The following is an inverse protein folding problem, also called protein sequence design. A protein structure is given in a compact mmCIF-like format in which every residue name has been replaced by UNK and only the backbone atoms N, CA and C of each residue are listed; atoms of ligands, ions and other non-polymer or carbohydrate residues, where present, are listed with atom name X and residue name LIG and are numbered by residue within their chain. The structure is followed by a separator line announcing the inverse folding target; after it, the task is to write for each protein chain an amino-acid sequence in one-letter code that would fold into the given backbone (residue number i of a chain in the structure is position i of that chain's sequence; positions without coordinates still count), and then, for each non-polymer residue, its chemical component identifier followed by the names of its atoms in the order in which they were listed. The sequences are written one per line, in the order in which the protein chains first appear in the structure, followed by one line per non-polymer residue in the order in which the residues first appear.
data_IF_155592545601
#
_entry.id   IF_155592545601
#
_cell.length_a   1.000
_cell.length_b   1.000
_cell.length_c   1.000
_cell.angle_alpha   90.00
_cell.angle_beta   90.00
_cell.angle_gamma   90.00
#
_symmetry.space_group_name_H-M   'P 1'
#
loop_
_entity.id
_entity.type
_entity.pdbx_description
1 polymer ?
#
# COMPACT_ATOMS: atom_id res chain seq x y z
N UNK A 1 14.97 20.73 -17.52
CA UNK A 1 15.89 19.78 -17.45
C UNK A 1 17.71 19.44 -18.11
N UNK A 2 18.06 20.54 -19.13
CA UNK A 2 19.09 20.24 -19.51
C UNK A 2 20.55 21.50 -18.75
N UNK A 3 19.94 22.12 -18.13
CA UNK A 3 20.59 23.18 -16.91
C UNK A 3 21.32 21.80 -15.52
N UNK A 4 20.33 21.22 -15.56
CA UNK A 4 20.43 20.34 -14.20
C UNK A 4 21.31 18.95 -14.10
N UNK A 5 21.25 18.80 -15.45
CA UNK A 5 22.31 17.53 -16.23
C UNK A 5 23.28 18.35 -16.15
N UNK A 6 24.00 19.32 -16.81
CA UNK A 6 25.31 19.86 -17.06
C UNK A 6 25.86 20.23 -15.66
N UNK A 7 25.08 20.20 -14.63
CA UNK A 7 25.76 20.79 -13.47
C UNK A 7 26.21 19.24 -12.80
N UNK A 8 25.00 18.53 -12.68
CA UNK A 8 25.49 16.94 -12.59
C UNK A 8 26.96 16.64 -13.25
N UNK A 9 27.00 16.56 -14.38
CA UNK A 9 28.09 16.24 -15.30
C UNK A 9 29.48 16.92 -15.16
N UNK A 10 29.29 18.16 -13.97
CA UNK A 10 30.06 19.11 -13.75
C UNK A 10 31.23 18.52 -12.60
N UNK A 11 30.13 18.34 -11.59
CA UNK A 11 30.21 17.75 -10.42
C UNK A 11 31.09 15.80 -10.72
N UNK A 12 30.55 15.10 -11.32
CA UNK A 12 30.92 14.20 -11.63
C UNK A 12 32.80 14.03 -12.70
N UNK A 13 32.66 15.20 -12.99
CA UNK A 13 34.17 15.14 -13.53
C UNK A 13 35.36 15.86 -12.36
N UNK A 14 34.25 17.01 -11.30
CA UNK A 14 35.33 17.16 -11.09
C UNK A 14 35.91 16.29 -9.46
N UNK A 15 34.87 15.20 -9.55
CA UNK A 15 35.11 14.57 -8.09
C UNK A 15 34.87 13.02 -8.69
N UNK A 16 35.71 12.54 -9.03
CA UNK A 16 35.42 11.02 -10.06
C UNK A 16 35.57 10.07 -8.95
N UNK A 17 35.71 10.20 -7.57
CA UNK A 17 35.77 9.36 -6.78
C UNK A 17 34.72 9.44 -6.02
N UNK A 18 33.53 10.40 -5.95
CA UNK A 18 32.43 10.51 -5.66
C UNK A 18 31.80 9.31 -5.93
N UNK A 19 31.08 9.17 -4.45
CA UNK A 19 29.88 8.14 -4.84
C UNK A 19 28.84 8.37 -6.13
N UNK A 20 28.80 9.60 -6.28
CA UNK A 20 27.52 9.36 -7.49
C UNK A 20 29.00 9.68 -9.08
N UNK A 21 29.90 9.53 -8.72
CA UNK A 21 30.59 8.91 -10.36
C UNK A 21 31.26 7.65 -9.73
N UNK A 22 31.14 6.90 -9.19
CA UNK A 22 31.32 5.68 -8.76
C UNK A 22 30.01 4.50 -8.81
N UNK A 23 28.71 5.27 -8.97
CA UNK A 23 27.45 4.84 -8.94
C UNK A 23 27.21 4.81 -10.59
N UNK A 24 28.02 5.75 -11.75
CA UNK A 24 27.95 6.13 -12.98
C UNK A 24 28.84 5.30 -13.66
N UNK A 25 30.04 4.39 -13.50
CA UNK A 25 30.61 3.64 -13.60
C UNK A 25 30.41 2.11 -13.59
N UNK A 26 29.96 2.19 -11.95
CA UNK A 26 28.90 0.46 -11.89
C UNK A 26 28.09 -0.23 -12.48
N UNK A 27 27.56 0.48 -13.82
CA UNK A 27 26.53 0.44 -14.52
C UNK A 27 27.27 -0.05 -15.66
N UNK A 28 28.07 -1.43 -15.98
CA UNK A 28 28.24 -2.75 -16.82
C UNK A 28 26.89 -2.31 -17.90
N UNK A 29 26.93 -2.02 -19.07
CA UNK A 29 26.55 -2.39 -20.04
C UNK A 29 26.26 -3.51 -20.09
N UNK A 30 24.84 -4.03 -19.74
CA UNK A 30 24.41 -5.92 -20.43
C UNK A 30 24.13 -5.34 -21.81
N UNK A 31 25.00 -6.35 -22.19
CA UNK A 31 24.56 -6.74 -23.53
C UNK A 31 23.28 -7.82 -23.37
N UNK A 32 21.71 -6.95 -24.49
CA UNK A 32 20.72 -7.52 -24.07
C UNK A 32 20.81 -9.17 -24.51
N UNK A 33 20.44 -9.68 -22.86
CA UNK A 33 19.67 -11.09 -22.87
C UNK A 33 19.03 -10.93 -23.05
N UNK A 34 17.64 -11.72 -23.62
CA UNK A 34 16.08 -12.00 -24.04
C UNK A 34 15.76 -12.11 -22.55
N UNK A 35 15.01 -11.12 -22.16
CA UNK A 35 14.00 -10.97 -21.21
C UNK A 35 13.20 -10.52 -21.18
N UNK A 36 12.65 -10.73 -22.51
CA UNK A 36 11.05 -10.50 -22.92
C UNK A 36 9.63 -10.90 -22.85
N UNK A 37 10.24 -12.12 -21.39
CA UNK A 37 8.72 -13.03 -20.68
C UNK A 37 8.56 -12.33 -19.43
N UNK A 38 9.67 -12.50 -18.53
CA UNK A 38 9.07 -12.07 -17.71
C UNK A 38 8.85 -10.09 -16.92
N UNK A 39 9.04 -9.40 -18.29
CA UNK A 39 8.59 -8.14 -17.88
C UNK A 39 7.68 -7.49 -18.78
N UNK A 40 6.71 -8.53 -19.34
CA UNK A 40 5.56 -8.96 -19.91
C UNK A 40 4.40 -9.49 -18.88
N UNK A 41 4.70 -10.19 -18.04
CA UNK A 41 4.04 -11.19 -17.36
C UNK A 41 3.63 -9.71 -16.32
N UNK A 42 4.55 -9.23 -15.51
CA UNK A 42 4.80 -8.03 -14.90
C UNK A 42 3.50 -6.70 -15.49
N UNK A 43 3.44 -6.33 -16.55
CA UNK A 43 2.88 -5.33 -17.23
C UNK A 43 1.17 -5.97 -17.00
N UNK A 44 0.94 -7.19 -17.02
CA UNK A 44 -0.64 -7.66 -17.34
C UNK A 44 -1.03 -7.81 -16.11
N UNK A 45 -0.78 -8.04 -15.07
CA UNK A 45 -1.13 -8.13 -13.66
C UNK A 45 -1.28 -6.66 -13.27
N UNK A 46 -0.44 -5.87 -13.10
CA UNK A 46 -0.64 -4.36 -12.76
C UNK A 46 -1.81 -4.08 -13.52
N UNK A 47 -2.25 -3.49 -15.32
CA UNK A 47 -3.03 -2.95 -15.52
C UNK A 47 -4.09 -3.82 -15.15
N UNK A 48 -4.23 -5.31 -15.00
CA UNK A 48 -5.35 -5.77 -14.87
C UNK A 48 -5.84 -4.85 -13.20
N UNK A 49 -5.01 -4.74 -12.02
CA UNK A 49 -5.12 -4.37 -10.91
C UNK A 49 -5.86 -3.07 -11.35
N UNK A 50 -5.33 -1.82 -11.84
CA UNK A 50 -6.27 -0.60 -12.74
C UNK A 50 -7.34 -0.90 -13.21
N UNK A 51 -7.31 -1.87 -13.95
CA UNK A 51 -8.65 -1.93 -14.78
C UNK A 51 -9.83 -2.35 -14.30
N UNK A 52 -9.51 -3.38 -12.92
CA UNK A 52 -10.48 -3.61 -11.64
C UNK A 52 -10.87 -2.75 -10.61
N UNK A 53 -9.90 -1.94 -10.69
CA UNK A 53 -10.02 -0.27 -9.42
C UNK A 53 -10.91 0.38 -10.15
N UNK A 54 -10.97 0.95 -11.59
CA UNK A 54 -11.51 1.56 -12.18
C UNK A 54 -12.92 1.17 -12.41
N UNK A 55 -13.68 0.25 -12.08
CA UNK A 55 -14.89 -0.64 -12.39
C UNK A 55 -15.07 -0.09 -10.70
N UNK A 56 -14.96 0.48 -9.96
CA UNK A 56 -15.64 0.43 -8.51
C UNK A 56 -17.08 1.56 -8.59
N UNK A 57 -17.76 0.96 -8.35
CA UNK A 57 -19.01 1.82 -8.43
C UNK A 57 -19.35 2.80 -6.93
N UNK A 58 -18.36 2.58 -5.90
CA UNK A 58 -18.17 3.29 -5.16
C UNK A 58 -17.33 4.65 -5.35
N UNK A 59 -15.82 4.34 -5.96
CA UNK A 59 -15.01 5.23 -6.00
C UNK A 59 -15.96 5.76 -7.23
N UNK A 60 -16.60 5.49 -8.24
CA UNK A 60 -17.06 6.37 -9.34
C UNK A 60 -18.33 7.28 -8.52
N UNK A 61 -19.22 7.08 -7.65
CA UNK A 61 -19.86 7.33 -6.87
C UNK A 61 -19.78 8.62 -6.41
N UNK A 62 -18.63 8.56 -5.56
CA UNK A 62 -17.80 9.59 -4.75
C UNK A 62 -17.16 10.57 -5.88
N UNK A 63 -16.56 10.37 -6.91
CA UNK A 63 -16.24 11.08 -7.67
C UNK A 63 -17.33 12.47 -8.40
N UNK A 64 -18.17 11.66 -8.19
CA UNK A 64 -19.39 12.59 -8.77
C UNK A 64 -20.06 13.65 -7.44
N UNK A 65 -19.64 12.95 -6.31
CA UNK A 65 -19.53 14.20 -5.06
C UNK A 65 -19.06 15.84 -5.27
N UNK A 66 -20.03 16.74 -5.08
CA UNK A 66 -19.46 17.84 -5.55
C UNK A 66 -18.64 18.02 -4.04
N UNK A 67 -17.43 18.51 -4.04
CA UNK A 67 -16.33 19.03 -3.25
C UNK A 67 -16.34 20.62 -3.40
N UNK A 68 -17.08 21.54 -2.38
CA UNK A 68 -16.58 22.69 -2.73
C UNK A 68 -15.07 22.99 -2.30
N UNK A 69 -14.24 23.43 -2.99
CA UNK A 69 -13.05 24.07 -2.79
C UNK A 69 -12.93 24.93 -2.01
N UNK A 70 -12.55 25.08 -0.88
CA UNK A 70 -12.35 26.49 -0.30
C UNK A 70 -11.42 27.36 -0.77
N UNK A 71 -10.31 26.90 -1.39
CA UNK A 71 -9.74 28.36 -2.34
C UNK A 71 -9.56 27.64 -3.72
N UNK A 72 -9.05 28.55 -4.57
CA UNK A 72 -8.96 28.21 -6.18
C UNK A 72 -7.12 27.59 -6.12
N UNK A 73 -6.17 27.62 -4.74
CA UNK A 73 -5.23 26.95 -4.83
C UNK A 73 -5.34 25.59 -4.32
N UNK A 74 -6.08 25.28 -3.75
CA UNK A 74 -6.82 23.66 -3.83
C UNK A 74 -7.34 22.74 -4.51
N UNK A 75 -8.24 23.48 -5.62
CA UNK A 75 -8.20 22.74 -7.25
C UNK A 75 -7.48 23.02 -8.07
N UNK A 76 -6.55 23.78 -7.94
CA UNK A 76 -4.76 23.91 -8.63
C UNK A 76 -4.29 23.14 -8.07
N UNK A 77 -4.29 22.64 -6.85
CA UNK A 77 -3.13 21.32 -6.10
C UNK A 77 -3.76 20.21 -6.69
N UNK A 78 -5.08 19.80 -6.65
CA UNK A 78 -5.41 18.41 -6.68
C UNK A 78 -5.61 18.20 -8.50
N UNK A 79 -5.52 19.28 -9.24
CA UNK A 79 -5.26 19.10 -10.99
C UNK A 79 -4.01 19.03 -11.28
N UNK A 80 -3.22 19.22 -10.44
CA UNK A 80 -2.10 18.83 -10.56
C UNK A 80 -1.22 17.26 -10.68
N UNK A 81 -2.02 16.53 -9.92
CA UNK A 81 -2.23 15.05 -9.86
C UNK A 81 -2.36 14.33 -11.29
N UNK A 82 -1.33 14.37 -11.73
CA UNK A 82 -1.42 14.07 -13.33
C UNK A 82 -1.75 12.62 -13.18
N UNK A 83 -2.74 11.56 -14.21
CA UNK A 83 -3.74 10.81 -13.86
C UNK A 83 -2.25 9.69 -14.51
N UNK A 84 -1.17 9.24 -13.91
CA UNK A 84 -0.15 8.30 -14.35
C UNK A 84 -0.65 7.04 -13.18
N UNK A 85 -1.64 7.01 -12.31
CA UNK A 85 -2.08 5.43 -11.84
C UNK A 85 -0.94 4.33 -12.09
N UNK A 86 -0.72 4.07 -13.30
CA UNK A 86 -0.07 2.89 -13.78
C UNK A 86 1.74 2.85 -13.96
N UNK A 87 2.48 4.13 -13.58
CA UNK A 87 3.72 4.69 -13.48
C UNK A 87 3.65 4.79 -11.65
N UNK A 88 2.58 5.14 -10.93
CA UNK A 88 2.50 5.65 -9.54
C UNK A 88 2.80 4.01 -8.99
N UNK A 89 1.63 3.11 -9.83
CA UNK A 89 1.45 1.98 -8.88
C UNK A 89 2.74 0.88 -9.10
N UNK A 90 3.65 1.14 -10.46
CA UNK A 90 4.95 0.60 -10.80
C UNK A 90 6.23 1.39 -10.20
N UNK A 91 6.18 2.25 -9.59
CA UNK A 91 7.02 3.01 -9.39
C UNK A 91 7.20 2.75 -8.08
N UNK A 92 6.43 2.74 -7.42
CA UNK A 92 5.79 2.96 -6.05
C UNK A 92 6.68 1.28 -5.26
N UNK A 93 6.09 0.59 -5.81
CA UNK A 93 6.18 -1.01 -5.80
C UNK A 93 8.23 -1.04 -5.66
N UNK A 94 8.75 -0.38 -6.36
CA UNK A 94 10.18 -0.52 -6.33
C UNK A 94 10.91 0.41 -5.71
N UNK A 95 10.43 1.47 -5.22
CA UNK A 95 11.10 2.69 -4.42
C UNK A 95 10.18 3.46 -3.42
N UNK A 96 10.79 2.79 -1.96
CA UNK A 96 10.05 3.43 -1.35
C UNK A 96 10.35 4.84 -1.09
N UNK A 97 10.88 5.39 -1.33
CA UNK A 97 10.76 7.19 -1.45
C UNK A 97 10.26 7.67 -2.33
N UNK A 98 9.79 6.88 -3.59
CA UNK A 98 8.11 7.57 -4.24
C UNK A 98 6.82 7.05 -3.22
N UNK A 99 6.67 5.82 -2.68
CA UNK A 99 5.78 5.42 -2.11
C UNK A 99 5.55 6.76 -1.02
N UNK A 100 6.74 6.64 -0.14
CA UNK A 100 6.19 7.81 0.58
C UNK A 100 5.90 9.65 0.12
N UNK A 101 6.51 9.94 -1.31
CA UNK A 101 6.03 11.06 -1.57
C UNK A 101 4.73 10.75 -2.43
N UNK A 102 4.25 10.10 -3.21
CA UNK A 102 3.05 9.86 -3.40
C UNK A 102 1.60 9.71 -2.45
N UNK A 103 2.29 9.30 -1.05
CA UNK A 103 1.17 8.70 0.02
C UNK A 103 0.77 10.00 1.13
N UNK A 104 1.90 11.15 0.56
CA UNK A 104 2.21 12.12 1.64
C UNK A 104 1.34 13.46 1.92
N UNK A 105 0.11 13.36 0.38
CA UNK A 105 -0.80 14.57 0.12
C UNK A 105 -2.22 13.57 0.13
N UNK A 106 -2.11 12.22 -0.02
CA UNK A 106 -3.20 11.13 0.25
C UNK A 106 -3.92 10.74 1.59
N UNK A 107 -5.44 10.53 1.23
CA UNK A 107 -5.69 9.90 2.24
C UNK A 107 -5.85 8.44 2.32
N UNK A 108 -5.37 7.40 3.01
CA UNK A 108 -4.39 6.29 2.90
C UNK A 108 -5.03 5.16 3.28
N UNK A 109 -5.44 4.28 3.53
CA UNK A 109 -5.79 2.77 4.05
C UNK A 109 -5.40 3.30 5.78
N UNK A 110 -3.94 2.83 5.77
CA UNK A 110 -3.81 2.97 7.43
C UNK A 110 -4.17 3.96 8.11
N UNK A 111 -4.98 4.99 7.85
CA UNK A 111 -4.82 6.32 8.25
C UNK A 111 -6.13 6.89 7.95
N UNK A 112 -7.11 6.43 6.99
CA UNK A 112 -8.30 6.86 6.50
C UNK A 112 -9.41 6.25 7.92
N UNK A 113 -9.53 6.04 9.14
CA UNK A 113 -9.78 5.92 10.60
C UNK A 113 -9.47 6.98 11.13
N UNK A 114 -8.65 7.46 11.00
CA UNK A 114 -8.40 8.75 11.98
C UNK A 114 -8.83 10.11 11.66
N UNK A 115 -9.46 10.14 9.98
CA UNK A 115 -10.45 11.07 9.08
C UNK A 115 -11.22 10.71 9.87
N UNK A 116 -12.34 9.90 9.55
CA UNK A 116 -13.69 9.14 9.81
C UNK A 116 -14.83 9.38 10.87
N UNK A 117 -13.15 8.62 12.36
CA UNK A 117 -13.64 9.41 13.66
C UNK A 117 -13.14 10.68 14.11
N UNK A 118 -12.86 11.60 13.18
CA UNK A 118 -12.59 12.41 13.73
C UNK A 118 -14.03 13.65 14.00
N UNK A 119 -14.16 13.98 15.49
CA UNK A 119 -15.43 14.75 15.58
C UNK A 119 -14.80 15.93 16.12
N UNK A 120 -13.20 16.87 16.24
CA UNK A 120 -13.31 17.83 16.25
C UNK A 120 -13.63 19.11 15.32
N UNK A 121 -12.79 20.47 15.84
CA UNK A 121 -13.26 21.58 14.58
C UNK A 121 -12.06 21.59 14.03
N UNK A 122 -10.82 21.40 14.96
CA UNK A 122 -9.58 22.10 14.13
C UNK A 122 -8.73 21.24 12.91
N UNK A 123 -9.95 21.52 11.47
CA UNK A 123 -9.42 20.61 10.66
C UNK A 123 -7.93 21.20 10.20
N UNK A 124 -7.69 22.61 10.24
CA UNK A 124 -6.16 22.81 9.91
C UNK A 124 -4.73 21.90 10.67
N UNK A 125 -5.12 22.01 11.89
CA UNK A 125 -4.32 21.38 12.73
C UNK A 125 -4.28 19.74 12.36
N UNK A 126 -5.63 19.19 12.46
CA UNK A 126 -5.85 17.93 11.86
C UNK A 126 -5.35 17.93 10.78
N UNK A 127 -4.98 18.21 9.08
CA UNK A 127 -4.42 18.32 8.08
C UNK A 127 -3.31 18.41 8.07
N UNK A 128 -2.58 19.37 8.81
CA UNK A 128 -0.89 19.87 8.57
C UNK A 128 -0.62 18.37 9.63
N UNK A 129 -0.99 17.58 10.87
CA UNK A 129 -1.04 16.51 11.33
C UNK A 129 -0.89 16.01 10.55
N UNK A 130 -1.87 15.53 9.70
CA UNK A 130 -2.28 14.33 8.56
C UNK A 130 -0.63 14.09 7.52
N UNK A 131 -0.87 15.11 6.82
CA UNK A 131 0.02 15.72 5.95
C UNK A 131 1.35 15.63 6.05
N UNK A 132 1.65 15.89 7.33
CA UNK A 132 3.17 16.49 7.68
C UNK A 132 3.47 15.50 8.95
N UNK A 133 3.62 13.93 8.89
CA UNK A 133 3.69 13.46 9.98
C UNK A 133 5.16 12.71 10.46
N UNK A 134 4.99 13.11 11.69
CA UNK A 134 6.52 13.15 12.24
C UNK A 134 7.25 11.41 11.60
N UNK A 135 8.32 10.96 11.39
CA UNK A 135 8.59 9.83 11.08
C UNK A 135 8.41 9.19 12.42
N UNK A 136 8.12 7.44 12.45
CA UNK A 136 8.50 7.61 13.68
C UNK A 136 8.34 5.83 13.42
N UNK A 137 9.52 5.18 14.07
CA UNK A 137 9.81 4.06 13.76
C UNK A 137 9.72 3.42 15.53
N UNK A 138 8.88 1.98 15.64
CA UNK A 138 9.47 1.17 16.93
C UNK A 138 9.26 -0.18 17.35
N UNK A 139 9.88 -0.45 17.80
CA UNK A 139 9.91 -1.96 17.67
C UNK A 139 8.65 -2.90 17.24
N UNK A 140 7.15 -2.38 16.97
CA UNK A 140 6.40 -2.86 16.44
C UNK A 140 6.34 -2.84 15.20
N UNK A 141 6.30 -1.70 14.56
CA UNK A 141 6.49 -1.29 13.70
C UNK A 141 7.70 -2.13 12.62
N UNK A 142 8.47 -2.52 13.19
CA UNK A 142 9.81 -3.25 12.76
C UNK A 142 9.43 -4.65 12.91
N UNK A 143 8.77 -5.19 13.79
CA UNK A 143 8.40 -6.13 13.53
C UNK A 143 7.80 -6.78 12.31
N UNK A 144 7.00 -5.79 12.71
CA UNK A 144 5.59 -5.96 11.29
C UNK A 144 6.77 -6.51 9.76
N UNK A 145 7.42 -4.98 9.07
CA UNK A 145 7.89 -5.01 8.41
C UNK A 145 8.85 -6.02 8.12
N UNK A 146 9.52 -6.87 9.40
CA UNK A 146 10.39 -7.93 9.31
C UNK A 146 9.45 -9.08 8.63
N UNK A 147 8.75 -9.09 9.12
CA UNK A 147 7.95 -11.16 9.03
C UNK A 147 6.63 -10.66 7.91
N UNK A 148 6.36 -9.59 7.06
CA UNK A 148 5.81 -9.54 6.02
C UNK A 148 5.32 -10.60 5.03
N UNK A 149 6.76 -10.66 5.11
CA UNK A 149 7.11 -11.62 3.89
C UNK A 149 7.38 -12.80 4.05
N UNK A 150 7.89 -13.39 5.16
CA UNK A 150 7.26 -14.33 5.71
C UNK A 150 6.20 -15.12 6.44
N UNK A 151 5.38 -14.07 6.61
CA UNK A 151 3.80 -14.46 6.64
C UNK A 151 3.08 -14.57 5.51
N UNK A 152 3.33 -13.63 4.33
CA UNK A 152 2.60 -13.77 3.04
C UNK A 152 3.22 -15.01 2.33
N UNK A 153 4.68 -15.66 2.29
CA UNK A 153 4.89 -17.00 2.22
C UNK A 153 4.34 -17.94 2.49
N UNK A 154 4.22 -17.97 3.42
CA UNK A 154 3.30 -18.84 4.59
C UNK A 154 1.87 -19.40 4.13
N UNK A 155 1.12 -17.90 4.18
CA UNK A 155 -0.30 -17.99 3.37
C UNK A 155 -0.43 -18.44 2.01
N UNK A 156 0.58 -18.73 1.30
CA UNK A 156 0.73 -19.26 0.00
C UNK A 156 0.81 -20.65 0.71
N UNK A 157 1.96 -20.71 0.69
CA UNK A 157 1.51 -22.19 0.82
C UNK A 157 1.00 -23.19 1.58
N UNK A 158 0.18 -22.60 2.31
CA UNK A 158 -0.89 -23.14 3.45
C UNK A 158 -2.59 -23.20 2.01
N UNK A 159 -2.55 -22.37 2.38
CA UNK A 159 -3.66 -21.92 0.90
C UNK A 159 -3.56 -22.10 -0.21
N UNK A 160 -2.64 -22.66 -0.90
CA UNK A 160 -2.18 -22.96 -2.33
C UNK A 160 -2.71 -21.43 -3.79
N UNK A 161 -3.39 -20.69 -3.00
CA UNK A 161 -3.88 -19.66 -3.68
C UNK A 161 -2.73 -18.41 -4.18
N UNK A 162 -2.90 -18.21 -5.30
CA UNK A 162 -2.13 -17.24 -6.44
C UNK A 162 -1.93 -15.46 -5.35
N UNK A 163 -0.78 -15.27 -5.08
CA UNK A 163 -0.71 -14.01 -4.35
C UNK A 163 0.65 -13.15 -4.82
N UNK A 164 0.16 -11.86 -5.52
CA UNK A 164 0.92 -10.97 -6.30
C UNK A 164 0.72 -9.48 -5.87
N UNK A 165 2.08 -8.92 -5.66
CA UNK A 165 2.15 -7.43 -5.19
C UNK A 165 2.22 -6.78 -5.85
N UNK A 166 1.68 -5.62 -5.65
CA UNK A 166 1.66 -4.07 -6.61
C UNK A 166 2.27 -2.91 -5.81
N UNK A 167 2.70 -1.70 -5.83
CA UNK A 167 3.09 -0.75 -4.95
C UNK A 167 1.40 -0.09 -4.93
N UNK A 168 1.19 1.50 -4.70
CA UNK A 168 0.53 2.07 -4.27
C UNK A 168 -0.82 2.37 -5.53
N UNK A 169 -2.03 1.30 -5.31
CA UNK A 169 -3.39 1.93 -6.26
C UNK A 169 -4.11 3.32 -5.92
N UNK A 170 -3.84 3.97 -6.94
CA UNK A 170 -4.70 5.21 -6.65
C UNK A 170 -6.27 5.27 -7.15
N UNK A 171 -6.85 5.69 -7.25
CA UNK A 171 -8.20 5.79 -7.88
C UNK A 171 -7.93 6.95 -8.53
N UNK A 172 -8.38 6.70 -9.92
CA UNK A 172 -8.70 7.52 -11.06
C UNK A 172 -9.78 8.81 -11.11
N UNK A 173 -10.56 8.58 -10.19
CA UNK A 173 -12.11 9.42 -10.04
C UNK A 173 -11.35 10.60 -8.79
N UNK A 174 -10.90 9.54 -8.01
CA UNK A 174 -10.50 10.50 -6.78
C UNK A 174 -8.74 10.37 -6.58
N UNK A 175 -8.15 10.88 -7.07
CA UNK A 175 -6.75 11.52 -6.67
C UNK A 175 -6.09 11.32 -5.64
N UNK A 176 -7.26 12.14 -4.63
CA UNK A 176 -6.70 12.46 -3.34
C UNK A 176 -6.60 10.75 -2.40
N UNK A 177 -7.15 9.47 -2.75
CA UNK A 177 -7.14 8.23 -2.18
C UNK A 177 -6.27 7.45 -2.64
N UNK A 178 -5.48 6.80 -1.91
CA UNK A 178 -4.87 5.59 -2.19
C UNK A 178 -4.70 4.62 -1.48
N UNK A 179 -4.16 3.23 -1.58
CA UNK A 179 -4.42 1.95 -1.11
C UNK A 179 -3.07 1.28 -1.07
N UNK A 180 -2.21 0.76 -0.66
CA UNK A 180 -1.00 0.17 -0.98
C UNK A 180 -1.52 -1.49 -0.25
N UNK A 181 -1.86 -2.26 -1.09
CA UNK A 181 -1.95 -3.89 -0.43
C UNK A 181 -0.80 -4.28 0.00
N UNK A 182 -0.92 -5.12 0.95
CA UNK A 182 -0.23 -6.24 1.49
C UNK A 182 0.18 -7.70 0.33
N UNK A 183 -1.00 -7.35 -0.43
CA UNK A 183 -0.98 -8.66 -1.61
C UNK A 183 -2.51 -8.46 -1.85
N UNK A 184 -2.65 -9.24 -3.25
CA UNK A 184 -3.76 -9.74 -3.84
C UNK A 184 -3.72 -11.28 -4.38
N UNK A 185 -4.53 -11.66 -4.33
CA UNK A 185 -5.04 -13.04 -4.70
C UNK A 185 -5.32 -12.78 -5.77
N UNK A 186 -4.94 -13.46 -6.70
CA UNK A 186 -5.55 -13.61 -8.12
C UNK A 186 -6.25 -15.19 -8.87
N UNK A 187 -6.77 -14.91 -9.51
CA UNK A 187 -7.25 -15.67 -10.61
C UNK A 187 -6.26 -16.29 -11.46
N UNK A 188 -6.79 -17.17 -12.37
CA UNK A 188 -5.67 -17.49 -12.98
C UNK A 188 -5.11 -16.99 -14.45
N UNK A 189 -5.58 -15.88 -14.51
CA UNK A 189 -5.18 -14.32 -15.57
C UNK A 189 -5.10 -13.23 -14.77
N UNK A 190 -4.99 -13.71 -13.66
CA UNK A 190 -4.05 -12.11 -12.65
C UNK A 190 -5.00 -11.52 -12.97
N UNK A 191 -6.41 -11.55 -12.61
CA UNK A 191 -7.39 -10.74 -12.25
C UNK A 191 -7.49 -10.25 -10.78
N UNK A 192 -7.37 -9.09 -9.61
CA UNK A 192 -7.88 -9.35 -8.56
C UNK A 192 -8.89 -9.97 -8.05
N UNK A 193 -9.11 -10.90 -7.22
CA UNK A 193 -9.85 -11.54 -6.91
C UNK A 193 -10.34 -11.16 -4.65
N UNK A 194 -8.94 -10.76 -4.35
CA UNK A 194 -9.19 -10.53 -3.10
C UNK A 194 -7.99 -10.04 -2.49
N UNK A 195 -8.36 -8.62 -1.74
CA UNK A 195 -7.21 -8.74 -0.84
C UNK A 195 -6.85 -9.31 0.50
N UNK A 196 -5.55 -9.26 0.30
CA UNK A 196 -4.86 -9.64 1.66
C UNK A 196 -4.06 -8.23 2.60
N UNK A 197 -4.44 -8.28 3.81
CA UNK A 197 -4.09 -7.07 4.88
C UNK A 197 -3.41 -8.11 5.92
N UNK A 198 -1.88 -8.37 6.00
CA UNK A 198 -0.88 -9.05 7.45
C UNK A 198 -0.50 -7.99 8.51
N UNK A 199 -0.75 -8.81 9.31
CA UNK A 199 -0.59 -8.15 10.77
C UNK A 199 0.28 -8.96 11.39
N UNK A 200 1.56 -8.68 11.82
CA UNK A 200 2.53 -9.44 12.93
C UNK A 200 2.38 -8.78 14.04
N UNK A 201 2.00 -9.25 15.35
CA UNK A 201 1.88 -8.69 16.29
C UNK A 201 3.34 -8.64 16.87
N UNK A 202 3.26 -7.88 17.33
CA UNK A 202 5.09 -7.87 18.37
C UNK A 202 4.93 -9.10 19.41
N UNK A 203 3.90 -9.28 20.14
CA UNK A 203 3.75 -10.62 21.44
C UNK A 203 3.97 -11.43 20.15
N UNK A 204 3.59 -11.80 19.05
CA UNK A 204 3.91 -12.90 18.49
C UNK A 204 5.54 -13.37 17.88
N UNK A 205 6.69 -12.56 18.51
CA UNK A 205 7.89 -13.14 18.54
C UNK A 205 8.25 -13.72 19.42
N UNK A 206 7.09 -13.86 20.68
CA UNK A 206 7.34 -14.66 22.05
C UNK A 206 5.98 -15.96 22.25
N UNK A 207 4.82 -15.63 21.73
CA UNK A 207 4.10 -16.44 21.94
C UNK A 207 3.52 -17.08 20.61
N UNK A 208 2.61 -17.88 21.06
CA UNK A 208 2.15 -18.56 20.36
C UNK A 208 0.69 -18.13 19.82
N UNK A 209 0.09 -18.56 18.53
CA UNK A 209 -0.83 -17.42 17.18
C UNK A 209 -2.29 -17.98 18.79
N UNK A 210 -2.17 -19.42 19.15
CA UNK A 210 -3.07 -19.16 20.11
C UNK A 210 -3.19 -18.31 21.05
N UNK A 211 -2.37 -18.22 21.53
CA UNK A 211 -1.94 -17.12 22.76
C UNK A 211 -2.11 -15.85 22.61
N UNK A 212 -1.60 -15.32 21.26
CA UNK A 212 -1.67 -14.15 20.94
C UNK A 212 -3.21 -13.47 20.26
N UNK A 213 -3.96 -14.24 19.55
CA UNK A 213 -5.07 -13.77 19.16
C UNK A 213 -6.46 -13.83 19.72
N UNK A 214 -6.38 -14.18 21.21
CA UNK A 214 -7.54 -13.85 22.49
C UNK A 214 -7.12 -12.47 22.93
N UNK A 215 -5.74 -12.02 22.75
CA UNK A 215 -5.38 -10.39 23.42
C UNK A 215 -5.32 -9.09 22.69
N UNK A 216 -6.16 -9.52 20.80
CA UNK A 216 -6.05 -8.64 19.94
C UNK A 216 -6.94 -7.94 20.25
N UNK A 217 -6.74 -6.75 20.63
CA UNK A 217 -8.17 -6.08 21.03
C UNK A 217 -9.47 -5.62 19.19
N UNK A 218 -8.82 -5.85 18.32
CA UNK A 218 -9.18 -5.65 17.04
C UNK A 218 -9.90 -6.84 16.37
N UNK A 219 -9.88 -7.59 17.23
CA UNK A 219 -10.84 -8.98 17.20
C UNK A 219 -11.88 -8.62 18.38
N UNK A 220 -13.42 -9.78 17.76
CA UNK A 220 -14.31 -10.63 18.84
C UNK A 220 -14.17 -11.90 18.20
N UNK A 221 -14.99 -12.58 19.00
CA UNK A 221 -15.01 -13.93 18.94
C UNK A 221 -16.37 -14.17 19.42
N UNK A 222 -17.23 -14.23 17.77
CA UNK A 222 -18.73 -14.66 17.69
C UNK A 222 -18.82 -16.00 16.74
N UNK A 223 -19.94 -16.15 17.56
CA UNK A 223 -20.33 -17.78 16.74
C UNK A 223 -19.42 -18.70 17.07
N UNK A 224 -18.32 -18.85 17.75
CA UNK A 224 -17.11 -19.71 17.39
C UNK A 224 -15.80 -19.52 16.47
N UNK A 225 -16.17 -18.23 15.92
CA UNK A 225 -15.05 -17.50 15.14
C UNK A 225 -14.43 -15.79 15.35
N UNK A 226 -13.29 -16.09 15.09
CA UNK A 226 -13.21 -14.89 15.18
C UNK A 226 -13.27 -13.96 14.10
N UNK A 227 -13.59 -12.64 14.19
CA UNK A 227 -14.13 -11.58 13.04
C UNK A 227 -13.20 -10.18 13.52
N UNK A 228 -13.11 -9.84 12.41
CA UNK A 228 -12.51 -8.04 12.60
C UNK A 228 -13.62 -7.17 13.35
N UNK A 229 -13.27 -6.44 14.31
CA UNK A 229 -14.03 -4.91 14.83
C UNK A 229 -14.85 -4.27 13.98
N UNK A 230 -15.62 -3.98 13.38
CA UNK A 230 -16.27 -2.70 12.55
C UNK A 230 -15.73 -1.56 13.32
N UNK A 231 -15.72 -1.42 14.58
CA UNK A 231 -15.10 0.13 15.23
C UNK A 231 -13.88 0.22 15.14
N UNK A 232 -13.01 -0.76 14.47
CA UNK A 232 -11.68 -0.89 14.64
C UNK A 232 -10.66 -0.19 13.44
N UNK A 233 -9.83 0.14 13.66
CA UNK A 233 -9.27 1.61 12.69
C UNK A 233 -8.37 0.41 11.25
N UNK A 234 -8.48 -0.85 11.91
CA UNK A 234 -8.30 -1.82 10.75
C UNK A 234 -9.36 -2.26 9.86
N UNK A 235 -10.34 -2.47 10.23
CA UNK A 235 -11.82 -2.63 9.17
C UNK A 235 -11.73 -1.37 8.68
N UNK A 236 -11.69 -0.31 9.09
CA UNK A 236 -11.80 0.87 7.77
C UNK A 236 -10.40 1.06 6.94
N UNK A 237 -9.49 0.74 6.98
CA UNK A 237 -8.38 -0.32 6.53
C UNK A 237 -8.59 -0.90 5.38
N UNK A 238 -9.10 -1.57 6.01
CA UNK A 238 -9.39 -3.01 4.42
C UNK A 238 -10.75 -2.52 4.49
N UNK A 239 -11.87 -1.87 4.30
CA UNK A 239 -13.41 -1.74 3.58
C UNK A 239 -12.64 -0.43 2.68
N UNK A 240 -12.05 0.31 2.61
CA UNK A 240 -11.39 1.28 1.98
C UNK A 240 -10.38 0.63 0.52
N UNK A 241 -9.71 -0.47 1.19
CA UNK A 241 -8.96 -1.15 0.03
C UNK A 241 -9.52 -1.89 -0.61
N UNK A 242 -10.61 -2.50 -0.27
CA UNK A 242 -11.79 -3.36 -0.78
C UNK A 242 -12.11 -2.38 -1.74
N UNK A 243 -12.89 -1.28 -1.31
CA UNK A 243 -13.34 -0.07 -2.09
C UNK A 243 -12.58 0.24 -3.08
N UNK A 244 -11.33 0.43 -3.35
CA UNK A 244 -10.40 0.82 -4.24
C UNK A 244 -10.09 0.58 -5.25
N UNK A 245 -9.71 -0.94 -4.59
CA UNK A 245 -9.44 -2.08 -5.44
C UNK A 245 -10.00 -3.04 -6.19
N UNK A 246 -11.83 -2.48 -6.13
CA UNK A 246 -12.85 -3.24 -6.47
C UNK A 246 -13.21 -4.64 -6.18
N UNK A 247 -12.64 -5.03 -4.85
CA UNK A 247 -12.77 -6.38 -4.37
C UNK A 247 -13.67 -6.36 -3.75
N UNK A 248 -14.23 -7.59 -2.98
CA UNK A 248 -15.50 -7.59 -1.85
C UNK A 248 -15.10 -8.83 -0.78
N UNK A 249 -14.00 -9.00 -0.99
CA UNK A 249 -13.54 -9.88 0.16
C UNK A 249 -11.73 -9.11 0.63
N UNK A 250 -11.36 -9.81 1.83
CA UNK A 250 -10.00 -9.47 2.36
C UNK A 250 -9.80 -10.80 3.11
N UNK A 251 -8.74 -11.51 2.90
CA UNK A 251 -8.00 -12.02 3.81
C UNK A 251 -6.96 -11.41 4.61
N UNK A 252 -7.82 -11.63 5.77
CA UNK A 252 -7.38 -10.27 6.96
C UNK A 252 -6.37 -11.30 8.06
N UNK A 253 -4.87 -11.43 7.95
CA UNK A 253 -3.95 -12.09 8.20
C UNK A 253 -3.76 -11.64 9.50
N UNK A 254 -3.10 -12.48 10.45
CA UNK A 254 -2.37 -12.60 11.72
C UNK A 254 -1.65 -14.00 11.64
N UNK A 255 -0.14 -12.98 11.87
CA UNK A 255 0.82 -14.00 11.98
C UNK A 255 1.98 -14.01 12.80
N UNK A 256 1.98 -14.77 13.56
CA UNK A 256 3.21 -15.14 14.88
C UNK A 256 4.45 -15.72 14.01
N UNK A 257 5.51 -15.43 14.51
CA UNK A 257 7.10 -15.49 13.84
C UNK A 257 7.86 -16.51 14.68
N UNK A 258 6.50 -16.61 16.04
CA UNK A 258 7.34 -17.51 17.27
C UNK A 258 7.02 -18.88 16.61
N UNK A 259 5.50 -19.46 16.15
CA UNK A 259 5.50 -20.92 15.80
C UNK A 259 5.58 -20.69 14.44
N UNK A 260 5.75 -19.67 13.52
CA UNK A 260 5.32 -19.33 12.51
C UNK A 260 4.02 -20.13 11.44
N UNK A 261 3.19 -19.94 12.68
CA UNK A 261 1.90 -19.91 12.52
C UNK A 261 0.72 -18.69 12.01
N UNK A 262 -0.16 -18.97 11.42
CA UNK A 262 -1.43 -17.93 11.08
C UNK A 262 -2.76 -18.24 11.18
N UNK A 263 -3.25 -17.22 11.66
CA UNK A 263 -4.67 -16.95 11.53
C UNK A 263 -5.45 -16.35 10.43
N UNK A 264 -6.07 -17.14 9.49
CA UNK A 264 -7.18 -15.82 8.94
C UNK A 264 -8.63 -15.65 8.99
N UNK A 265 -8.24 -14.34 8.96
CA UNK A 265 -9.92 -13.94 8.90
C UNK A 265 -10.42 -13.60 7.61
N UNK A 266 -11.73 -14.02 7.26
CA UNK A 266 -12.36 -13.24 6.27
C UNK A 266 -12.92 -12.39 6.12
N UNK A 267 -13.09 -10.82 5.75
CA UNK A 267 -13.61 -9.65 6.13
C UNK A 267 -14.55 -9.60 4.76
N UNK A 268 -15.68 -9.68 4.68
CA UNK A 268 -16.23 -8.94 3.33
C UNK A 268 -16.55 -7.66 3.48
N UNK A 269 -17.59 -7.30 2.75
CA UNK A 269 -17.84 -5.73 2.28
C UNK A 269 -19.47 -5.66 3.24
#
# INVERSE_FOLDING_TARGET
MLVLNTIRLNFIEALPSSALALHKTGRRQLEPSDHTTASKEKDVFLTNVLNNATQSPLMMELADLQADFIEDCCKSFLNKWDKTAYQILADTQKCKRRWHSERQFRITGSRIYEIYTYNGKDWLNKSLKYFYPKTFTNKYVRHGLTHETSARTTFVEATGLSVLQCGLVVSEGNPWLGYSPDGLVVDNNEYPEQLIEIKCPFEGATQSIGSVIQNLLYLIFEDGIYCLKQNHKYYGQVQIGMAILNVDKCKFIIYCSYDSIMAIIDVLV
#
